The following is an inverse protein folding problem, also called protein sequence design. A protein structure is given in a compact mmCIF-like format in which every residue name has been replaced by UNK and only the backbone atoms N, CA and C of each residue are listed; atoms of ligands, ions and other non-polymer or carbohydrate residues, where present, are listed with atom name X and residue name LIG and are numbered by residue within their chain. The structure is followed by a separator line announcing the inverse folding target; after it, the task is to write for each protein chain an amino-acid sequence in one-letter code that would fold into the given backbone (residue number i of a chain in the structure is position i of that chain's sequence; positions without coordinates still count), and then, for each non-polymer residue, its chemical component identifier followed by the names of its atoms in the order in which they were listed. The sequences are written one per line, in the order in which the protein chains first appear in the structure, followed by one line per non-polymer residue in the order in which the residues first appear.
data_IF_783860091403
#
_entry.id   IF_783860091403
#
_cell.length_a   1.000
_cell.length_b   1.000
_cell.length_c   1.000
_cell.angle_alpha   90.00
_cell.angle_beta   90.00
_cell.angle_gamma   90.00
#
_symmetry.space_group_name_H-M   'P 1'
#
loop_
_entity.id
_entity.type
_entity.pdbx_description
1 polymer ?
#
# COMPACT_ATOMS: atom_id res chain seq x y z
N UNK A 1 -33.62 22.31 -21.92
CA UNK A 1 -33.64 21.66 -20.11
C UNK A 1 -33.26 19.98 -19.90
N UNK A 2 -32.40 20.19 -18.94
CA UNK A 2 -31.86 18.50 -19.08
C UNK A 2 -33.33 17.57 -18.61
N UNK A 3 -33.15 16.57 -19.25
CA UNK A 3 -34.41 15.31 -18.56
C UNK A 3 -34.26 14.97 -17.19
N UNK A 4 -35.30 14.68 -16.15
CA UNK A 4 -35.25 13.88 -15.22
C UNK A 4 -34.33 12.60 -15.03
N UNK A 5 -34.55 12.09 -16.18
CA UNK A 5 -33.78 10.83 -16.43
C UNK A 5 -32.61 11.08 -16.54
N UNK A 6 -31.47 12.17 -17.32
CA UNK A 6 -30.57 12.85 -17.09
C UNK A 6 -29.45 12.77 -15.99
N UNK A 7 -30.96 13.59 -14.74
CA UNK A 7 -30.71 13.92 -13.49
C UNK A 7 -30.28 12.73 -12.61
N UNK A 8 -31.30 11.70 -12.78
CA UNK A 8 -31.25 10.84 -12.17
C UNK A 8 -30.12 9.18 -12.63
N UNK A 9 -29.99 9.92 -13.82
CA UNK A 9 -28.62 8.74 -14.20
C UNK A 9 -27.19 9.91 -13.62
N UNK A 10 -27.32 11.31 -13.27
CA UNK A 10 -25.81 12.07 -12.53
C UNK A 10 -25.93 11.48 -11.25
N UNK A 11 -27.19 11.54 -10.87
CA UNK A 11 -27.19 11.38 -9.23
C UNK A 11 -26.81 9.45 -8.84
N UNK A 12 -27.18 8.82 -9.50
CA UNK A 12 -26.89 7.54 -9.62
C UNK A 12 -25.33 7.45 -9.47
N UNK A 13 -25.00 7.94 -10.72
CA UNK A 13 -22.99 8.15 -10.94
C UNK A 13 -22.63 8.29 -9.93
N UNK A 14 -23.27 9.81 -9.29
CA UNK A 14 -22.59 10.68 -8.19
C UNK A 14 -22.91 9.95 -6.50
N UNK A 15 -23.20 8.75 -6.69
CA UNK A 15 -23.89 8.25 -5.42
C UNK A 15 -23.14 7.45 -5.57
N UNK A 16 -22.81 6.74 -6.73
CA UNK A 16 -21.70 5.91 -6.89
C UNK A 16 -20.24 5.81 -6.07
N UNK A 17 -19.57 6.93 -6.13
CA UNK A 17 -18.81 7.16 -5.77
C UNK A 17 -18.90 7.81 -4.05
N UNK A 18 -18.82 6.87 -2.87
CA UNK A 18 -18.66 7.61 -1.93
C UNK A 18 -17.37 8.79 -1.49
N UNK A 19 -18.23 10.04 -1.42
CA UNK A 19 -17.56 10.86 -0.68
C UNK A 19 -16.21 11.31 -0.25
N UNK A 20 -14.98 10.58 -0.05
CA UNK A 20 -14.00 10.69 0.53
C UNK A 20 -13.95 11.73 1.84
N UNK A 21 -13.96 12.04 2.94
CA UNK A 21 -13.60 13.13 3.69
C UNK A 21 -12.58 13.53 4.04
N UNK A 22 -11.89 14.95 3.89
CA UNK A 22 -10.70 15.05 4.42
C UNK A 22 -10.92 14.73 6.07
N UNK A 23 -9.20 14.29 6.35
CA UNK A 23 -8.59 13.75 7.98
C UNK A 23 -9.69 12.20 8.46
N UNK A 24 -10.44 11.77 7.56
CA UNK A 24 -10.95 10.33 8.18
C UNK A 24 -10.77 9.01 8.33
N UNK A 25 -11.00 8.52 8.77
CA UNK A 25 -10.64 7.03 9.03
C UNK A 25 -12.08 6.34 8.45
N UNK A 26 -11.55 5.40 7.86
CA UNK A 26 -12.12 4.49 6.76
C UNK A 26 -11.84 2.51 7.43
N UNK A 27 -12.67 1.94 8.19
CA UNK A 27 -12.82 0.64 8.26
C UNK A 27 -13.24 -0.25 7.26
N UNK A 28 -12.24 -0.43 6.18
CA UNK A 28 -13.02 -1.07 5.06
C UNK A 28 -11.90 -1.64 4.28
N UNK A 29 -12.16 -3.38 3.59
CA UNK A 29 -11.54 -3.09 2.42
C UNK A 29 -10.58 -1.90 1.50
N UNK A 30 -9.35 -2.09 1.58
CA UNK A 30 -8.51 -1.17 1.36
C UNK A 30 -8.97 -1.08 -0.60
N UNK A 31 -8.89 -1.95 -1.01
CA UNK A 31 -9.38 -2.16 -2.56
C UNK A 31 -11.03 -2.08 -2.83
N UNK A 32 -11.63 -1.96 -1.85
CA UNK A 32 -13.23 -1.46 -2.12
C UNK A 32 -12.92 -0.29 -1.80
N UNK A 33 -12.60 0.42 -0.88
CA UNK A 33 -11.85 1.85 -0.16
C UNK A 33 -11.36 2.67 -1.92
N UNK A 34 -10.69 2.51 -1.72
CA UNK A 34 -9.56 3.09 -3.19
C UNK A 34 -10.59 3.54 -4.27
N UNK A 35 -11.42 2.70 -5.00
CA UNK A 35 -12.02 2.52 -5.99
C UNK A 35 -13.24 4.06 -5.58
N UNK A 36 -13.43 4.20 -4.24
CA UNK A 36 -14.25 5.38 -4.08
C UNK A 36 -13.05 7.13 -4.33
N UNK A 37 -11.88 6.63 -4.15
CA UNK A 37 -10.91 7.75 -4.53
C UNK A 37 -10.95 8.14 -5.75
N UNK A 38 -10.95 9.62 -6.17
CA UNK A 38 -10.81 10.21 -7.83
C UNK A 38 -9.02 9.64 -8.20
N UNK A 39 -9.28 9.22 -9.64
CA UNK A 39 -7.83 8.94 -10.21
C UNK A 39 -7.55 10.94 -10.21
N UNK A 40 -5.87 10.44 -9.79
CA UNK A 40 -4.88 11.78 -9.98
C UNK A 40 -5.56 12.86 -9.22
N UNK A 41 -5.76 12.57 -7.38
CA UNK A 41 -5.83 13.42 -6.95
C UNK A 41 -5.23 13.07 -5.43
N UNK A 42 -4.39 12.30 -5.49
CA UNK A 42 -3.87 11.86 -3.91
C UNK A 42 -1.90 12.25 -4.12
N UNK A 43 -1.12 12.96 -3.79
CA UNK A 43 -0.25 13.84 -3.51
C UNK A 43 0.50 12.40 -3.34
N UNK A 44 0.78 11.85 -2.16
CA UNK A 44 1.20 10.74 -1.36
C UNK A 44 0.67 9.92 -0.49
N UNK A 45 0.83 8.50 -1.37
CA UNK A 45 0.56 7.51 -0.64
C UNK A 45 1.64 6.64 0.18
N UNK A 46 1.48 6.16 1.73
CA UNK A 46 2.01 5.26 2.28
C UNK A 46 1.55 4.37 2.68
N UNK A 47 2.48 2.85 2.70
CA UNK A 47 1.56 1.49 2.29
C UNK A 47 2.61 0.78 3.39
N UNK A 48 1.86 -0.35 4.56
CA UNK A 48 2.52 -1.01 4.84
C UNK A 48 1.76 -2.52 4.38
N UNK A 49 1.79 -3.21 3.41
CA UNK A 49 1.03 -4.14 2.69
C UNK A 49 1.46 -5.26 4.08
N UNK A 50 0.06 -6.47 3.63
CA UNK A 50 0.88 -7.39 4.03
C UNK A 50 2.31 -8.19 3.53
N UNK A 51 2.98 -9.32 4.23
CA UNK A 51 3.93 -9.80 3.60
C UNK A 51 3.95 -11.19 2.79
N UNK A 52 3.05 -11.90 3.38
CA UNK A 52 2.69 -13.09 2.49
C UNK A 52 3.77 -14.18 3.29
N UNK A 53 4.43 -13.78 4.21
CA UNK A 53 5.49 -14.56 4.86
C UNK A 53 4.91 -15.91 5.57
N UNK A 54 3.89 -16.46 5.42
CA UNK A 54 3.24 -17.58 6.02
C UNK A 54 3.66 -17.78 7.96
N UNK A 55 3.52 -16.38 8.18
CA UNK A 55 3.07 -16.21 9.66
C UNK A 55 2.60 -16.89 10.58
N UNK A 56 1.96 -18.11 10.68
CA UNK A 56 1.43 -18.78 11.63
C UNK A 56 1.40 -18.10 12.81
N UNK A 57 0.09 -17.69 13.30
CA UNK A 57 -0.24 -17.43 14.61
C UNK A 57 -0.03 -17.99 15.64
N UNK A 58 1.25 -18.34 15.85
CA UNK A 58 1.63 -19.23 17.42
C UNK A 58 1.88 -18.18 18.50
N UNK A 59 1.57 -18.77 19.36
CA UNK A 59 0.96 -17.83 20.69
C UNK A 59 2.63 -17.84 20.86
N UNK A 60 3.77 -18.28 20.68
CA UNK A 60 5.26 -18.07 21.14
C UNK A 60 5.45 -16.84 20.50
N UNK A 61 4.96 -16.41 19.37
CA UNK A 61 5.78 -15.84 18.21
C UNK A 61 6.32 -13.82 18.37
N UNK A 62 5.37 -13.36 19.52
CA UNK A 62 5.23 -12.21 19.87
C UNK A 62 5.42 -11.41 21.39
N UNK A 63 4.49 -12.22 22.57
CA UNK A 63 4.33 -12.39 23.81
C UNK A 63 2.72 -11.61 23.27
N UNK A 64 2.39 -11.65 22.33
CA UNK A 64 0.56 -11.23 21.91
C UNK A 64 -0.28 -12.21 23.29
N UNK A 65 -0.58 -10.77 24.24
CA UNK A 65 -2.41 -11.05 24.77
C UNK A 65 -3.58 -11.50 23.14
N UNK A 66 -3.87 -12.52 23.97
CA UNK A 66 -4.89 -13.18 22.79
C UNK A 66 -6.22 -11.94 22.71
N UNK A 67 -6.40 -11.28 23.50
CA UNK A 67 -7.24 -10.21 23.55
C UNK A 67 -7.13 -9.06 22.89
N UNK A 68 -5.87 -9.16 22.52
CA UNK A 68 -5.29 -7.75 21.36
C UNK A 68 -5.42 -8.60 20.05
N UNK A 69 -5.54 -9.45 19.75
CA UNK A 69 -5.07 -10.00 18.11
C UNK A 69 -6.79 -9.78 17.73
N UNK A 70 -6.84 -8.99 17.17
CA UNK A 70 -7.99 -8.44 15.82
C UNK A 70 -7.92 -9.85 15.15
N UNK A 71 -9.22 -10.26 15.33
CA UNK A 71 -10.19 -11.21 14.76
C UNK A 71 -10.59 -10.77 13.24
N UNK A 72 -10.07 -10.97 11.81
CA UNK A 72 -10.29 -10.89 10.91
C UNK A 72 -9.06 -10.55 10.17
N UNK A 73 -7.41 -10.81 10.50
CA UNK A 73 -6.75 -10.36 9.59
C UNK A 73 -6.84 -11.87 9.07
N UNK A 74 -6.62 -12.03 7.34
CA UNK A 74 -6.40 -13.03 6.50
C UNK A 74 -5.29 -13.09 5.72
N UNK A 75 -4.62 -13.88 6.00
CA UNK A 75 -3.21 -13.83 5.61
C UNK A 75 -3.23 -14.12 4.17
N UNK A 76 -2.51 -13.38 2.88
CA UNK A 76 -2.58 -13.88 1.99
C UNK A 76 -0.77 -14.82 1.14
N UNK A 77 -2.06 -16.06 1.19
CA UNK A 77 -0.91 -16.64 0.21
C UNK A 77 0.18 -16.45 -0.60
N UNK A 78 1.41 -17.17 -0.22
CA UNK A 78 2.78 -16.93 -0.89
C UNK A 78 2.63 -16.92 -2.29
N UNK A 79 1.87 -17.80 -2.94
CA UNK A 79 1.46 -17.98 -4.07
C UNK A 79 0.39 -16.89 -4.97
N UNK A 80 -0.06 -16.57 -4.31
CA UNK A 80 -1.03 -15.29 -4.70
C UNK A 80 -0.99 -13.88 -4.42
N UNK A 81 0.89 -13.47 -3.86
CA UNK A 81 0.81 -12.86 -3.60
C UNK A 81 1.22 -11.50 -4.63
N UNK A 82 2.02 -12.05 -6.07
CA UNK A 82 2.19 -11.34 -6.99
C UNK A 82 0.60 -10.38 -7.45
N UNK A 83 0.00 -11.27 -7.36
CA UNK A 83 -1.54 -11.14 -7.91
C UNK A 83 -1.91 -10.13 -6.85
N UNK A 84 -2.27 -10.25 -5.65
CA UNK A 84 -2.46 -9.59 -4.53
C UNK A 84 -1.49 -8.08 -4.58
N UNK A 85 -0.33 -8.37 -5.09
CA UNK A 85 0.20 -6.73 -4.83
C UNK A 85 0.00 -6.12 -6.34
N UNK A 86 0.21 -6.51 -7.20
CA UNK A 86 -0.23 -5.70 -8.43
C UNK A 86 -1.62 -4.89 -8.32
N UNK A 87 -2.38 -6.12 -7.69
CA UNK A 87 -3.87 -5.69 -7.80
C UNK A 87 -4.13 -3.52 -7.39
N UNK A 88 -3.47 -4.04 -6.03
CA UNK A 88 -3.79 -2.88 -4.93
C UNK A 88 -2.45 -1.77 -5.23
N UNK A 89 -1.50 -1.96 -6.20
CA UNK A 89 -0.68 -1.06 -6.30
C UNK A 89 -0.62 0.21 -8.04
N UNK A 90 -1.62 -1.10 -8.34
CA UNK A 90 -2.33 -0.27 -9.30
C UNK A 90 -3.65 0.45 -8.95
N UNK A 91 -4.21 0.21 -8.85
CA UNK A 91 -5.36 1.19 -7.77
C UNK A 91 -4.38 2.22 -7.21
N UNK A 92 -4.01 2.03 -6.36
CA UNK A 92 -2.85 3.40 -5.55
C UNK A 92 -2.68 4.48 -6.41
N UNK A 93 -1.60 3.80 -7.73
CA UNK A 93 -1.10 4.49 -8.82
C UNK A 93 -2.35 5.01 -9.38
N UNK A 94 -3.66 4.83 -9.96
CA UNK A 94 -4.16 5.20 -10.39
C UNK A 94 -5.19 6.82 -9.91
N UNK A 95 -4.99 6.64 -8.53
CA UNK A 95 -4.96 7.92 -7.17
C UNK A 95 -4.38 8.85 -6.78
N UNK A 96 -2.87 8.26 -7.83
CA UNK A 96 -1.90 9.26 -7.55
C UNK A 96 -1.84 10.51 -8.62
N UNK A 97 -1.98 11.58 -8.02
CA UNK A 97 -1.10 12.48 -9.34
C UNK A 97 -0.22 12.25 -10.22
N UNK A 98 0.21 12.82 -11.27
CA UNK A 98 1.14 12.65 -12.10
C UNK A 98 2.36 12.82 -11.45
N UNK A 99 2.51 14.39 -10.39
CA UNK A 99 3.70 14.36 -9.57
C UNK A 99 3.75 13.77 -8.42
N UNK A 100 3.11 13.03 -8.18
CA UNK A 100 2.52 12.17 -7.13
C UNK A 100 4.22 10.70 -6.83
N UNK A 101 3.64 10.31 -5.61
CA UNK A 101 5.11 9.62 -4.86
C UNK A 101 4.26 8.21 -3.94
N UNK A 102 4.70 7.54 -3.46
CA UNK A 102 4.46 6.43 -2.95
C UNK A 102 5.52 5.77 -2.11
N UNK A 103 5.58 5.34 -0.71
CA UNK A 103 6.11 4.50 -0.20
C UNK A 103 5.85 3.37 0.35
N UNK A 104 6.40 2.48 -0.02
CA UNK A 104 6.25 0.90 0.61
C UNK A 104 7.04 0.43 1.13
N UNK A 105 6.30 0.18 2.32
CA UNK A 105 6.86 -1.30 3.85
C UNK A 105 7.08 -2.53 2.90
N UNK A 106 8.23 -3.29 2.63
CA UNK A 106 8.28 -4.51 3.22
C UNK A 106 9.17 -5.25 3.38
N UNK A 107 9.15 -7.22 3.49
CA UNK A 107 10.08 -7.56 4.33
C UNK A 107 10.76 -8.52 2.80
N UNK A 108 12.12 -8.73 2.99
CA UNK A 108 12.73 -9.01 2.33
C UNK A 108 12.49 -10.57 1.17
N UNK A 109 11.13 -11.53 1.74
CA UNK A 109 10.88 -12.45 1.43
C UNK A 109 10.07 -12.34 -0.20
N UNK A 110 9.11 -11.56 -0.30
CA UNK A 110 8.57 -11.29 -1.49
C UNK A 110 9.00 -9.96 -2.42
N UNK A 111 9.92 -9.44 -1.48
CA UNK A 111 10.01 -7.91 -2.58
C UNK A 111 10.11 -8.13 -3.86
N UNK A 112 10.80 -8.60 -4.54
CA UNK A 112 10.60 -9.45 -5.79
C UNK A 112 9.26 -9.34 -6.23
N UNK A 113 8.25 -9.22 -5.75
CA UNK A 113 6.67 -9.23 -6.15
C UNK A 113 6.24 -7.49 -6.51
N UNK A 114 7.07 -6.72 -5.35
CA UNK A 114 6.32 -5.32 -5.27
C UNK A 114 7.34 -4.96 -6.56
N UNK A 115 8.64 -5.29 -6.43
CA UNK A 115 9.91 -4.71 -7.79
C UNK A 115 9.05 -4.68 -9.05
N UNK A 116 8.56 -5.69 -9.29
CA UNK A 116 8.19 -6.53 -11.03
C UNK A 116 6.60 -5.55 -10.93
N UNK A 117 6.16 -5.20 -9.65
CA UNK A 117 4.65 -4.75 -9.77
C UNK A 117 5.11 -3.02 -9.98
N UNK A 118 6.19 -2.26 -9.96
CA UNK A 118 6.65 -1.32 -9.80
C UNK A 118 6.55 -1.10 -11.49
N UNK A 119 7.43 -2.03 -12.17
CA UNK A 119 8.34 -1.62 -13.15
C UNK A 119 6.99 -2.28 -13.74
N UNK A 120 5.98 -3.59 -13.85
CA UNK A 120 4.58 -3.28 -14.43
C UNK A 120 3.99 -2.24 -14.84
N UNK A 121 3.57 -1.58 -13.88
CA UNK A 121 3.11 -0.41 -13.98
C UNK A 121 3.54 1.11 -14.35
N UNK A 122 4.90 1.07 -14.57
CA UNK A 122 5.95 2.11 -15.19
C UNK A 122 6.17 2.89 -14.08
N UNK A 123 5.97 2.57 -13.36
CA UNK A 123 6.44 3.82 -11.68
C UNK A 123 7.75 3.72 -11.68
N UNK A 124 8.54 4.61 -11.03
CA UNK A 124 9.89 4.85 -11.13
C UNK A 124 10.31 4.94 -9.90
N UNK A 125 11.33 3.99 -9.62
CA UNK A 125 11.53 3.89 -8.46
C UNK A 125 12.88 4.96 -7.84
N UNK A 126 12.75 5.29 -6.90
CA UNK A 126 13.40 7.03 -6.58
C UNK A 126 14.81 6.24 -5.63
N UNK A 127 14.27 5.82 -4.87
CA UNK A 127 15.40 5.26 -3.78
C UNK A 127 14.86 4.06 -2.93
N UNK A 128 15.38 3.29 -2.55
CA UNK A 128 15.51 1.85 -1.82
C UNK A 128 16.33 2.07 -0.52
N UNK A 129 14.98 2.77 0.62
CA UNK A 129 15.33 3.34 1.78
C UNK A 129 15.64 1.93 2.57
N UNK A 130 16.40 1.81 3.40
CA UNK A 130 16.94 0.30 4.76
C UNK A 130 16.32 0.79 5.96
N UNK A 131 15.37 0.52 6.64
CA UNK A 131 15.06 0.65 8.02
C UNK A 131 15.74 -0.52 8.41
N UNK A 132 16.92 -0.27 9.39
CA UNK A 132 17.79 -1.30 10.14
C UNK A 132 16.84 -0.99 11.32
N UNK A 133 17.02 -2.38 12.17
CA UNK A 133 17.00 -2.90 13.39
C UNK A 133 18.27 -2.89 14.27
N UNK A 134 18.10 -2.55 15.45
CA UNK A 134 19.68 -2.59 16.53
C UNK A 134 19.83 -4.24 16.82
N UNK A 135 18.04 -4.73 16.65
CA UNK A 135 18.16 -6.15 16.93
C UNK A 135 17.34 -6.80 15.81
N UNK A 136 17.94 -8.69 16.42
CA UNK A 136 18.10 -9.25 15.05
C UNK A 136 17.20 -10.72 15.88
N UNK A 137 16.95 -11.78 15.00
CA UNK A 137 16.68 -13.22 15.63
C UNK A 137 17.34 -13.95 15.17
N UNK A 138 17.97 -14.60 16.19
CA UNK A 138 18.73 -15.94 16.49
C UNK A 138 17.96 -17.08 15.18
N UNK A 139 19.69 -17.02 14.09
CA UNK A 139 19.76 -17.96 12.92
C UNK A 139 20.49 -18.89 12.88
N UNK A 140 20.04 -19.75 12.46
CA UNK A 140 21.37 -21.35 12.41
C UNK A 140 21.75 -21.59 10.80
N UNK A 141 20.86 -21.19 9.94
CA UNK A 141 21.26 -21.71 8.20
C UNK A 141 21.41 -20.44 7.43
N UNK A 142 21.20 -18.79 7.77
CA UNK A 142 21.15 -17.60 7.44
C UNK A 142 21.79 -16.86 7.89
N UNK A 143 21.98 -15.51 7.24
CA UNK A 143 22.32 -14.47 7.95
C UNK A 143 21.06 -13.61 8.66
N UNK A 144 20.96 -13.00 10.02
CA UNK A 144 20.27 -12.28 10.54
C UNK A 144 19.62 -11.24 9.76
N UNK A 145 18.44 -11.55 9.39
CA UNK A 145 17.74 -10.08 8.66
C UNK A 145 17.18 -9.23 9.69
N UNK A 146 18.11 -8.12 10.00
CA UNK A 146 17.47 -7.39 11.08
C UNK A 146 17.04 -5.91 10.28
N UNK A 147 16.35 -6.04 9.28
CA UNK A 147 15.56 -4.50 8.23
C UNK A 147 14.55 -4.77 7.83
N UNK A 148 14.07 -3.60 7.23
CA UNK A 148 12.87 -3.56 5.83
C UNK A 148 13.26 -2.90 5.05
N UNK A 149 12.26 -3.09 4.43
CA UNK A 149 12.56 -2.53 2.93
C UNK A 149 11.30 -0.81 2.75
N UNK A 150 11.83 0.03 2.85
CA UNK A 150 10.79 0.97 2.15
C UNK A 150 11.41 1.77 0.91
N UNK A 151 10.17 1.31 0.14
CA UNK A 151 10.37 1.91 -1.88
C UNK A 151 9.85 2.86 -1.74
N UNK A 152 10.74 4.00 -1.81
CA UNK A 152 9.80 5.26 -2.59
C UNK A 152 10.25 5.54 -4.19
N UNK A 153 9.22 5.49 -4.56
CA UNK A 153 8.61 5.27 -5.88
C UNK A 153 7.87 6.73 -6.37
N UNK A 154 8.00 6.72 -7.55
CA UNK A 154 6.92 8.10 -8.09
C UNK A 154 6.29 7.67 -9.61
N UNK A 155 5.01 8.47 -10.03
CA UNK A 155 4.47 7.81 -10.79
C UNK A 155 5.18 8.84 -12.14
N UNK A 156 5.50 10.04 -12.22
CA UNK A 156 6.60 10.69 -12.99
C UNK A 156 7.29 11.26 -12.60
N UNK A 157 8.85 11.05 -13.03
CA UNK A 157 10.11 11.42 -11.92
C UNK A 157 10.17 12.80 -12.61
N UNK A 158 9.94 12.88 -13.76
CA UNK A 158 10.29 14.46 -14.19
C UNK A 158 9.10 15.67 -13.39
N UNK A 159 7.65 14.93 -13.25
CA UNK A 159 7.23 15.94 -12.68
C UNK A 159 7.14 15.77 -11.08
N UNK A 160 7.66 14.95 -10.66
CA UNK A 160 8.03 14.43 -9.23
C UNK A 160 7.85 15.56 -8.00
N UNK A 161 7.15 15.55 -7.20
CA UNK A 161 6.92 16.91 -6.41
C UNK A 161 7.80 16.09 -4.80
N UNK A 162 8.81 16.91 -4.11
CA UNK A 162 9.71 16.15 -2.86
C UNK A 162 9.53 17.43 -2.26
N UNK A 163 8.70 17.25 -0.89
CA UNK A 163 8.37 18.55 -0.28
C UNK A 163 9.67 18.03 1.27
N UNK A 164 10.63 19.02 0.67
CA UNK A 164 11.91 18.71 1.49
C UNK A 164 11.79 19.34 3.20
N UNK A 165 10.92 19.89 2.88
CA UNK A 165 10.25 20.74 4.53
C UNK A 165 9.56 19.93 5.47
N UNK A 166 9.57 18.50 4.83
CA UNK A 166 8.46 18.08 6.06
C UNK A 166 9.39 16.12 5.93
N UNK A 167 10.93 15.83 5.31
CA UNK A 167 11.40 14.91 4.98
C UNK A 167 12.52 14.54 5.90
N UNK A 168 11.50 14.60 7.19
CA UNK A 168 12.55 13.51 8.17
C UNK A 168 12.68 11.99 8.69
N UNK A 169 13.30 11.52 8.16
CA UNK A 169 13.55 10.07 8.49
C UNK A 169 14.19 9.68 9.53
#
# INVERSE_FOLDING_TARGET
MINQEKIKIINTLLKKYMKIEFNKIYNMDCMKGMKNISSNSVDLVVTDPPFAIEFGPKRSNYNRKESRVLKGYKEILKDDYYDFTINWMKEASRTLKDSGSMYIFSGWNNLKDILNSIDELGLTTVNHIIWKYQFGVVTKRKYVTSHYHCLYVCKNDKNRKFKNEYAVI
#
